data_IF_158784397585
#
_entry.id   IF_158784397585
#
_cell.length_a   1.000
_cell.length_b   1.000
_cell.length_c   1.000
_cell.angle_alpha   90.00
_cell.angle_beta   90.00
_cell.angle_gamma   90.00
#
_symmetry.space_group_name_H-M   'P 1'
#
loop_
_entity.id
_entity.type
_entity.pdbx_description
1 polymer ?
#
# COMPACT_ATOMS: atom_id res chain seq x y z
N UNK A 1 6.63 -17.52 12.08
CA UNK A 1 5.85 -16.85 12.75
C UNK A 1 6.90 -15.65 13.47
N UNK A 2 7.40 -14.47 12.23
CA UNK A 2 8.36 -14.13 12.79
C UNK A 2 7.71 -12.43 12.67
N UNK A 3 7.22 -11.97 13.82
CA UNK A 3 6.48 -10.59 13.85
C UNK A 3 7.42 -9.89 14.36
N UNK A 4 7.92 -8.76 12.89
CA UNK A 4 8.68 -7.87 12.49
C UNK A 4 8.12 -6.80 13.63
N UNK A 5 9.04 -6.69 14.64
CA UNK A 5 9.14 -5.86 15.63
C UNK A 5 9.15 -4.57 15.26
N UNK A 6 8.06 -3.88 15.57
CA UNK A 6 7.91 -2.15 15.20
C UNK A 6 9.22 -1.29 15.68
N UNK A 7 9.95 -1.01 15.06
CA UNK A 7 11.00 -0.20 16.07
C UNK A 7 10.46 1.44 15.19
N UNK A 8 9.86 1.61 15.63
CA UNK A 8 9.94 3.59 15.76
C UNK A 8 8.99 4.29 14.36
N UNK A 9 7.82 4.19 14.63
CA UNK A 9 7.03 5.80 14.37
C UNK A 9 5.73 5.75 15.47
N UNK A 10 6.24 6.87 15.66
CA UNK A 10 5.59 7.76 16.92
C UNK A 10 4.39 8.63 16.69
N UNK A 11 3.13 7.42 16.73
CA UNK A 11 2.01 8.35 16.49
C UNK A 11 1.18 6.98 16.56
N UNK A 12 -0.21 7.47 17.50
CA UNK A 12 -1.11 6.50 18.10
C UNK A 12 -2.16 6.33 17.11
N UNK A 13 -1.84 5.94 15.79
CA UNK A 13 -2.86 4.98 14.85
C UNK A 13 -3.13 3.63 15.05
N UNK A 14 -3.88 2.89 15.34
CA UNK A 14 -3.90 1.68 14.98
C UNK A 14 -4.30 1.30 13.13
N UNK A 15 -3.59 1.39 12.63
CA UNK A 15 -3.80 1.40 10.97
C UNK A 15 -4.53 -0.28 10.70
N UNK A 16 -5.60 0.08 10.62
CA UNK A 16 -6.17 -1.51 9.77
C UNK A 16 -6.52 -0.92 8.56
N UNK A 17 -6.02 -1.71 7.44
CA UNK A 17 -6.42 -1.82 6.25
C UNK A 17 -7.63 -2.06 5.65
N UNK A 18 -8.52 -3.09 5.99
CA UNK A 18 -9.74 -3.55 6.31
C UNK A 18 -10.49 -2.22 6.32
N UNK A 19 -10.80 -1.50 7.82
CA UNK A 19 -11.67 -0.28 7.96
C UNK A 19 -11.05 0.57 7.26
N UNK A 20 -9.96 0.58 6.86
CA UNK A 20 -9.34 1.95 5.79
C UNK A 20 -10.31 1.50 4.50
N UNK A 21 -9.71 0.59 3.81
CA UNK A 21 -10.37 0.34 2.68
C UNK A 21 -11.75 0.37 2.38
N UNK A 22 -12.81 0.22 3.52
CA UNK A 22 -14.32 0.31 3.46
C UNK A 22 -14.45 1.77 3.74
N UNK A 23 -13.48 2.21 4.73
CA UNK A 23 -14.04 3.69 4.70
C UNK A 23 -13.76 4.63 3.97
N UNK A 24 -12.86 4.16 2.73
CA UNK A 24 -11.93 4.67 1.71
C UNK A 24 -13.07 4.94 0.53
N UNK A 25 -13.27 3.43 0.23
CA UNK A 25 -14.67 2.52 -0.63
C UNK A 25 -15.87 3.69 -0.89
N UNK A 26 -16.60 3.69 0.48
CA UNK A 26 -18.22 4.33 0.94
C UNK A 26 -17.37 5.50 0.58
N UNK A 27 -16.29 6.95 0.34
CA UNK A 27 -16.66 8.03 0.72
C UNK A 27 -16.50 7.87 -0.83
N UNK A 28 -15.91 6.84 -1.87
CA UNK A 28 -15.97 6.57 -3.35
C UNK A 28 -17.27 7.11 -4.44
N UNK A 29 -17.99 6.63 -3.94
CA UNK A 29 -19.30 6.43 -4.26
C UNK A 29 -19.44 7.78 -5.52
N UNK A 30 -19.22 9.10 -4.99
CA UNK A 30 -19.52 10.44 -5.66
C UNK A 30 -18.40 10.74 -6.81
N UNK A 31 -17.00 10.34 -6.39
CA UNK A 31 -15.81 9.98 -7.43
C UNK A 31 -15.48 9.30 -8.44
N UNK A 32 -17.01 7.78 -8.41
CA UNK A 32 -16.87 7.02 -9.21
C UNK A 32 -18.10 7.33 -10.34
N UNK A 33 -19.29 7.83 -9.91
CA UNK A 33 -20.77 8.11 -10.42
C UNK A 33 -20.97 6.86 -11.04
N UNK A 34 -21.03 6.85 -12.61
CA UNK A 34 -21.64 5.73 -13.13
C UNK A 34 -21.12 4.15 -12.93
N UNK A 35 -19.79 4.80 -12.77
CA UNK A 35 -18.42 2.82 -12.16
C UNK A 35 -19.33 2.68 -10.98
N UNK A 36 -19.43 3.29 -10.06
CA UNK A 36 -20.03 3.05 -8.53
C UNK A 36 -20.51 1.08 -8.73
N UNK A 37 -21.50 1.16 -9.47
CA UNK A 37 -22.50 0.17 -9.22
C UNK A 37 -21.49 -1.36 -9.86
N UNK A 38 -20.52 -1.22 -10.66
CA UNK A 38 -19.73 -2.01 -10.63
C UNK A 38 -18.61 -1.98 -10.18
N UNK A 39 -18.10 -0.99 -9.62
CA UNK A 39 -16.87 -0.91 -8.33
C UNK A 39 -17.56 -1.94 -7.11
N UNK A 40 -18.93 -1.59 -6.40
CA UNK A 40 -19.17 -2.50 -5.57
C UNK A 40 -19.32 -4.20 -5.95
N UNK A 41 -19.81 -4.21 -7.40
CA UNK A 41 -19.73 -5.85 -7.62
C UNK A 41 -18.30 -6.31 -7.35
N UNK A 42 -17.59 -5.67 -8.08
CA UNK A 42 -15.94 -5.60 -7.98
C UNK A 42 -15.26 -6.16 -6.19
N UNK A 43 -15.73 -5.28 -5.66
CA UNK A 43 -15.70 -5.61 -4.39
C UNK A 43 -15.86 -6.26 -3.63
N UNK A 44 -17.19 -6.25 -3.61
CA UNK A 44 -18.06 -7.66 -2.76
C UNK A 44 -17.22 -8.78 -3.34
N UNK A 45 -17.01 -9.06 -4.79
CA UNK A 45 -16.02 -9.81 -5.43
C UNK A 45 -15.03 -10.18 -4.52
N UNK A 46 -14.17 -9.14 -4.48
CA UNK A 46 -13.51 -9.40 -3.90
C UNK A 46 -13.16 -9.68 -2.55
N UNK A 47 -13.77 -9.52 -1.68
CA UNK A 47 -13.83 -9.43 -0.30
C UNK A 47 -14.16 -11.09 0.24
N UNK A 48 -15.73 -11.47 -0.70
CA UNK A 48 -15.47 -12.73 -0.45
C UNK A 48 -15.22 -14.16 -0.57
N UNK A 49 -14.44 -13.83 -1.79
CA UNK A 49 -14.05 -14.93 -2.77
C UNK A 49 -11.83 -14.86 -2.29
N UNK A 50 -11.17 -16.00 -2.68
CA UNK A 50 -9.83 -16.24 -2.36
C UNK A 50 -8.85 -16.76 -4.06
N UNK A 51 -7.83 -16.60 -3.90
CA UNK A 51 -7.47 -17.06 -5.21
C UNK A 51 -7.91 -16.38 -6.26
N UNK A 52 -7.66 -17.45 -7.60
CA UNK A 52 -7.80 -16.22 -8.96
C UNK A 52 -9.08 -15.44 -8.93
N UNK A 53 -10.43 -15.61 -8.12
CA UNK A 53 -11.46 -15.30 -7.98
C UNK A 53 -10.95 -13.65 -7.75
N UNK A 54 -10.94 -13.96 -6.39
CA UNK A 54 -10.35 -12.39 -5.50
C UNK A 54 -9.17 -11.45 -6.16
N UNK A 55 -8.29 -12.33 -6.85
CA UNK A 55 -7.34 -11.56 -7.95
C UNK A 55 -7.87 -10.58 -9.18
N UNK A 56 -8.79 -11.62 -9.79
CA UNK A 56 -9.44 -10.70 -10.90
C UNK A 56 -9.91 -9.50 -10.33
N UNK A 57 -10.97 -9.80 -9.59
CA UNK A 57 -11.98 -8.57 -8.77
C UNK A 57 -10.77 -7.55 -8.27
N UNK A 58 -9.66 -7.88 -7.80
CA UNK A 58 -8.82 -6.87 -7.55
C UNK A 58 -8.27 -6.11 -8.77
N UNK A 59 -7.59 -7.05 -9.63
CA UNK A 59 -7.06 -6.39 -11.07
C UNK A 59 -7.75 -5.52 -11.28
N UNK A 60 -9.17 -5.72 -11.70
CA UNK A 60 -10.48 -5.04 -12.60
C UNK A 60 -10.47 -3.39 -11.62
N UNK A 61 -10.44 -4.14 -10.01
CA UNK A 61 -10.79 -2.45 -9.45
C UNK A 61 -9.01 -1.48 -9.65
N UNK A 62 -8.15 -2.00 -9.59
CA UNK A 62 -7.10 -1.32 -9.91
C UNK A 62 -7.02 -0.82 -11.56
N UNK A 63 -7.66 -1.51 -12.35
CA UNK A 63 -8.07 -1.12 -13.63
C UNK A 63 -8.74 -0.06 -14.16
N UNK A 64 -9.96 -0.08 -13.15
CA UNK A 64 -11.25 1.25 -12.81
C UNK A 64 -10.47 2.13 -11.95
N UNK A 65 -9.42 2.22 -11.08
CA UNK A 65 -9.12 3.47 -10.73
C UNK A 65 -8.69 4.35 -11.88
N UNK A 66 -7.53 3.52 -12.70
CA UNK A 66 -6.85 4.07 -13.61
C UNK A 66 -7.52 5.18 -14.66
N UNK A 67 -8.98 4.43 -14.61
CA UNK A 67 -9.77 5.63 -15.37
C UNK A 67 -10.27 6.66 -14.42
N UNK A 68 -10.00 6.59 -13.46
CA UNK A 68 -10.96 7.96 -12.28
C UNK A 68 -9.21 8.46 -11.22
N UNK A 69 -8.28 8.97 -12.33
CA UNK A 69 -7.21 9.57 -11.47
C UNK A 69 -7.87 10.80 -10.53
N UNK A 70 -9.18 11.02 -10.66
CA UNK A 70 -8.94 12.30 -9.66
C UNK A 70 -10.17 11.45 -8.22
N UNK A 71 -10.69 10.39 -8.29
CA UNK A 71 -11.41 10.01 -7.18
C UNK A 71 -10.34 9.58 -6.06
N UNK A 72 -10.24 10.67 -5.55
CA UNK A 72 -8.95 10.04 -4.30
C UNK A 72 -9.22 9.56 -3.44
N UNK A 73 -10.77 8.85 -2.93
CA UNK A 73 -11.31 7.96 -2.11
C UNK A 73 -11.03 6.69 -2.86
N UNK A 74 -10.95 6.67 -3.78
CA UNK A 74 -11.23 5.00 -4.71
C UNK A 74 -9.46 4.82 -4.49
N UNK A 75 -9.05 5.80 -5.40
CA UNK A 75 -7.22 5.50 -5.48
C UNK A 75 -6.76 5.27 -3.78
N UNK A 76 -7.16 5.87 -2.73
CA UNK A 76 -6.67 5.24 -1.21
C UNK A 76 -7.19 3.81 -1.08
N UNK A 77 -8.26 3.62 -1.96
CA UNK A 77 -9.05 2.23 -1.42
C UNK A 77 -8.36 1.40 -2.37
N UNK A 78 -7.92 1.59 -3.10
CA UNK A 78 -6.86 0.79 -4.28
C UNK A 78 -5.45 0.22 -3.43
N UNK A 79 -4.81 1.38 -2.93
CA UNK A 79 -3.52 1.17 -2.09
C UNK A 79 -4.02 0.10 -0.67
N UNK A 80 -4.94 0.54 -0.42
CA UNK A 80 -5.45 -0.30 1.16
C UNK A 80 -5.88 -1.35 0.54
N UNK A 81 -6.33 -1.96 -0.13
CA UNK A 81 -6.40 -3.78 -0.57
C UNK A 81 -5.25 -4.43 -1.19
N UNK A 82 -4.46 -3.28 -1.58
CA UNK A 82 -3.04 -3.83 -2.21
C UNK A 82 -2.00 -4.01 -1.48
N UNK A 83 -1.91 -3.19 0.36
CA UNK A 83 -1.53 -3.79 1.50
C UNK A 83 -2.23 -5.50 2.27
N UNK A 84 -3.62 -4.90 2.29
CA UNK A 84 -4.04 -6.38 2.12
C UNK A 84 -3.68 -7.93 1.29
N UNK A 85 -3.40 -7.80 0.17
CA UNK A 85 -2.97 -8.62 -0.96
C UNK A 85 -1.44 -9.18 -0.48
N UNK A 86 -0.49 -7.96 0.14
CA UNK A 86 1.30 -8.35 0.50
C UNK A 86 0.87 -9.39 1.63
N UNK A 87 -0.36 -9.13 2.53
CA UNK A 87 -0.63 -9.64 3.77
C UNK A 87 -1.00 -11.18 3.55
N UNK A 88 -1.81 -11.62 2.48
CA UNK A 88 -2.39 -12.57 1.86
C UNK A 88 -1.03 -13.54 1.12
N UNK A 89 -0.80 -12.59 0.40
CA UNK A 89 0.31 -13.50 -0.32
C UNK A 89 1.78 -12.63 -0.39
N UNK A 90 2.58 -12.89 0.16
CA UNK A 90 3.63 -11.71 0.39
C UNK A 90 4.65 -12.03 -0.87
N UNK A 91 4.70 -11.29 -2.22
CA UNK A 91 5.50 -11.61 -3.23
C UNK A 91 5.72 -9.99 -3.19
N UNK A 92 6.87 -9.75 -4.23
CA UNK A 92 7.66 -8.61 -5.06
C UNK A 92 6.59 -7.47 -5.63
N UNK A 93 5.56 -8.35 -6.26
CA UNK A 93 4.71 -7.90 -7.21
C UNK A 93 3.72 -6.93 -6.70
N UNK A 94 3.47 -7.43 -5.46
CA UNK A 94 2.11 -6.31 -4.57
C UNK A 94 3.20 -4.99 -4.13
N UNK A 95 3.91 -5.40 -3.48
CA UNK A 95 4.51 -3.97 -3.21
C UNK A 95 5.05 -3.19 -3.84
N UNK A 96 5.98 -3.87 -5.14
CA UNK A 96 6.15 -2.63 -6.21
C UNK A 96 4.82 -2.01 -6.98
N UNK A 97 3.22 -2.62 -7.09
CA UNK A 97 2.48 -2.06 -7.03
C UNK A 97 2.20 -1.17 -6.14
N UNK A 98 1.96 -1.67 -5.19
CA UNK A 98 1.41 -0.54 -3.58
C UNK A 98 2.36 0.53 -3.93
N UNK A 99 3.84 0.51 -4.09
CA UNK A 99 4.96 1.62 -4.02
C UNK A 99 4.29 2.35 -4.68
N UNK A 100 4.51 1.76 -6.27
CA UNK A 100 4.35 3.21 -7.57
C UNK A 100 2.23 3.47 -7.41
N UNK A 101 0.94 3.02 -6.62
CA UNK A 101 -0.10 3.51 -6.19
C UNK A 101 0.58 4.59 -5.49
N UNK A 102 1.20 4.57 -4.56
CA UNK A 102 1.35 5.48 -3.12
C UNK A 102 2.03 6.99 -4.23
N UNK A 103 3.60 6.64 -4.82
CA UNK A 103 4.19 7.39 -5.60
C UNK A 103 2.99 8.57 -6.45
N UNK A 104 2.01 7.93 -7.14
CA UNK A 104 1.36 8.52 -8.04
C UNK A 104 0.23 9.46 -6.98
N UNK A 105 -0.36 8.72 -5.93
CA UNK A 105 -1.03 8.71 -5.11
C UNK A 105 -0.25 10.61 -4.28
N UNK A 106 1.00 10.52 -3.42
CA UNK A 106 1.69 11.33 -2.84
C UNK A 106 1.94 12.37 -4.17
N UNK A 107 2.15 12.27 -5.02
CA UNK A 107 2.63 13.32 -6.12
C UNK A 107 1.67 14.64 -5.98
N UNK A 108 0.84 14.80 -5.12
CA UNK A 108 -0.16 15.84 -5.42
C UNK A 108 -0.99 15.93 -3.48
N UNK A 109 -1.38 16.62 -2.46
CA UNK A 109 -1.93 16.74 -1.65
C UNK A 109 -3.59 17.10 -1.96
N UNK A 110 -3.68 18.01 -2.85
CA UNK A 110 -4.48 18.88 -3.40
C UNK A 110 -5.97 17.84 -3.57
N UNK A 111 -7.19 18.62 -2.53
CA UNK A 111 -8.62 17.37 -2.33
C UNK A 111 -7.99 16.13 -1.61
N UNK A 112 -7.35 15.62 -1.17
CA UNK A 112 -7.23 14.71 -0.48
C UNK A 112 -7.40 14.24 1.11
N UNK A 113 -8.44 13.63 1.46
CA UNK A 113 -8.10 14.26 3.50
C UNK A 113 -7.07 13.77 3.46
N UNK A 114 -6.70 14.31 4.80
CA UNK A 114 -5.08 14.38 5.46
C UNK A 114 -4.83 12.85 6.17
N UNK A 115 -5.83 12.08 6.85
CA UNK A 115 -6.10 10.88 7.09
C UNK A 115 -5.26 9.90 5.98
N UNK A 116 -5.84 9.90 4.89
CA UNK A 116 -5.21 8.97 3.78
C UNK A 116 -4.69 9.42 3.51
N UNK A 117 -4.04 10.77 3.41
CA UNK A 117 -2.48 10.53 2.89
C UNK A 117 -1.56 10.33 4.45
N UNK A 118 -1.89 10.26 5.71
CA UNK A 118 -1.11 10.03 6.84
C UNK A 118 -0.98 8.25 6.27
N UNK A 119 -1.70 7.56 6.37
CA UNK A 119 -1.87 6.19 5.93
C UNK A 119 -0.85 5.83 4.87
N UNK A 120 -1.10 6.49 3.58
CA UNK A 120 -0.44 6.39 2.23
C UNK A 120 1.22 6.47 2.49
N UNK A 121 1.30 7.44 3.41
CA UNK A 121 2.47 7.78 3.73
C UNK A 121 3.42 6.54 4.50
N UNK A 122 2.72 6.13 5.23
CA UNK A 122 2.82 4.92 6.32
C UNK A 122 3.00 3.47 5.63
N UNK A 123 2.04 3.13 4.79
CA UNK A 123 2.10 2.07 3.73
C UNK A 123 3.02 2.40 2.66
N UNK A 124 3.50 3.51 1.81
CA UNK A 124 4.55 3.55 1.36
C UNK A 124 5.89 3.47 1.39
N UNK A 125 6.26 3.64 3.34
CA UNK A 125 7.62 3.34 3.47
C UNK A 125 7.71 1.64 3.70
N UNK A 126 6.25 0.98 4.16
CA UNK A 126 6.29 -0.42 4.31
C UNK A 126 5.99 -1.33 2.73
N UNK A 127 5.94 -0.66 2.25
CA UNK A 127 6.14 -0.87 0.63
C UNK A 127 7.65 -1.11 0.39
N UNK A 128 8.38 0.13 0.23
CA UNK A 128 9.52 -0.03 0.15
C UNK A 128 10.45 -0.70 1.13
N UNK A 129 10.40 -0.86 2.67
CA UNK A 129 10.66 -2.00 3.52
C UNK A 129 10.58 -2.84 2.32
N UNK A 130 9.44 -3.65 2.15
CA UNK A 130 9.24 -5.17 1.53
C UNK A 130 9.84 -5.26 0.17
N UNK A 131 10.51 -4.47 -0.48
CA UNK A 131 11.38 -4.29 -1.61
C UNK A 131 12.89 -4.20 -1.24
N UNK A 132 13.15 -3.56 0.37
CA UNK A 132 14.46 -3.81 0.55
C UNK A 132 15.17 -2.37 -0.21
N UNK A 133 14.07 -1.29 -0.16
CA UNK A 133 14.50 -0.03 -0.63
C UNK A 133 14.24 0.97 0.85
N UNK A 134 14.51 0.65 1.84
CA UNK A 134 14.74 1.19 3.04
C UNK A 134 16.51 2.04 2.55
N UNK A 135 16.75 3.04 3.06
CA UNK A 135 17.42 3.98 2.39
C UNK A 135 18.96 3.07 4.09
N UNK A 136 20.01 2.56 3.15
CA UNK A 136 20.59 1.55 3.82
C UNK A 136 21.36 2.85 5.18
N UNK A 137 20.77 2.52 6.06
CA UNK A 137 21.50 3.00 7.65
C UNK A 137 22.95 2.92 7.26
N UNK A 138 23.29 4.02 7.73
CA UNK A 138 24.87 4.20 7.14
C UNK A 138 25.61 3.53 7.85
N UNK A 139 25.02 2.68 8.88
CA UNK A 139 26.22 1.69 9.90
C UNK A 139 26.25 0.40 8.79
N UNK A 140 26.18 0.10 8.00
CA UNK A 140 26.88 -0.87 6.71
C UNK A 140 28.73 -0.34 6.15
N UNK A 141 28.60 1.06 6.79
CA UNK A 141 30.43 0.72 6.41
C UNK A 141 31.28 0.66 6.56
N UNK A 142 30.72 0.71 8.34
CA UNK A 142 32.37 0.32 9.03
C UNK A 142 32.75 -1.22 9.60
N UNK A 143 31.89 -2.11 8.91
CA UNK A 143 31.90 -3.15 8.86
C UNK A 143 33.23 -4.17 7.44
N UNK A 144 33.87 -3.03 7.01
CA UNK A 144 34.72 -3.10 5.63
C UNK A 144 36.48 -2.52 6.27
N UNK A 145 36.90 -2.28 7.39
CA UNK A 145 37.85 -1.33 7.88
C UNK A 145 38.73 -2.30 9.18
N UNK A 146 38.19 -3.63 9.38
CA UNK A 146 38.77 -4.21 10.12
C UNK A 146 39.33 -5.98 10.16
N UNK A 147 39.59 -5.76 8.55
CA UNK A 147 41.07 -6.83 8.11
C UNK A 147 42.48 -6.39 8.70
N UNK A 148 42.73 -6.82 9.82
CA UNK A 148 44.14 -6.75 10.21
C UNK A 148 45.06 -7.20 9.26
N UNK A 149 45.64 -6.32 8.31
CA UNK A 149 47.26 -6.94 7.62
C UNK A 149 48.18 -7.12 8.93
N UNK A 150 47.79 -8.25 8.90
CA UNK A 150 48.79 -9.14 9.65
C UNK A 150 50.53 -8.99 8.88
N UNK A 151 51.31 -8.25 9.33
CA UNK A 151 52.74 -8.17 8.95
C UNK A 151 53.37 -8.31 10.59
N UNK A 152 53.99 -10.29 10.15
CA UNK A 152 55.51 -10.49 9.59
C UNK A 152 56.08 -11.73 9.15
#
# INVERSE_FOLDING_TARGET
>A
LLILRTNGIRGSMQFDAALAAQDAFSQSERELGSDWDHAVELEETFSSNAGATARGAYEELLALAQRHPKAHSFQAFCIYITWQQVTEETIAHHFQTGMRLSEVYLGSVDGKEQRDIDYVTELYESFRAGLGLEEEDEMQVEYRRDTPKGGD
#
